data_IF_458330901097
#
_entry.id   IF_458330901097
#
_cell.length_a   1.000
_cell.length_b   1.000
_cell.length_c   1.000
_cell.angle_alpha   90.00
_cell.angle_beta   90.00
_cell.angle_gamma   90.00
#
_symmetry.space_group_name_H-M   'P 1'
#
loop_
_entity.id
_entity.type
_entity.pdbx_description
1 polymer ?
#
# COMPACT_ATOMS: atom_id res chain seq x y z
N UNK A 1 21.45 -4.27 5.09
CA UNK A 1 20.43 -3.82 5.25
C UNK A 1 20.51 -2.05 5.90
N UNK A 2 19.21 -1.38 5.86
CA UNK A 2 19.73 0.15 6.46
C UNK A 2 18.60 0.19 7.69
N UNK A 3 19.03 1.30 8.58
CA UNK A 3 18.23 1.12 10.08
C UNK A 3 16.24 1.13 9.89
N UNK A 4 16.23 1.82 8.55
CA UNK A 4 14.71 1.75 8.33
C UNK A 4 14.02 -0.02 7.87
N UNK A 5 15.26 -0.58 6.67
CA UNK A 5 14.52 -1.84 6.36
C UNK A 5 14.20 -2.68 7.86
N UNK A 6 15.54 -2.96 8.82
CA UNK A 6 15.34 -3.32 10.25
C UNK A 6 13.96 -2.72 10.82
N UNK A 7 13.33 -1.85 10.91
CA UNK A 7 12.49 -1.25 12.00
C UNK A 7 10.66 -1.70 10.90
N UNK A 8 11.21 -1.94 9.14
CA UNK A 8 9.90 -2.70 8.85
C UNK A 8 9.69 -4.24 9.12
N UNK A 9 10.91 -4.97 9.01
CA UNK A 9 10.88 -6.62 8.82
C UNK A 9 10.67 -6.44 10.34
N UNK A 10 11.14 -5.76 11.69
CA UNK A 10 10.77 -6.03 12.76
C UNK A 10 9.34 -5.67 13.06
N UNK A 11 8.80 -5.15 12.40
CA UNK A 11 7.45 -4.71 12.09
C UNK A 11 6.17 -5.62 12.04
N UNK A 12 6.51 -6.04 10.86
CA UNK A 12 5.92 -7.21 10.29
C UNK A 12 6.27 -9.39 11.42
N UNK A 13 7.69 -8.84 11.28
CA UNK A 13 8.06 -10.25 12.20
C UNK A 13 6.82 -10.12 13.95
N UNK A 14 6.48 -9.11 13.78
CA UNK A 14 5.97 -8.82 16.04
C UNK A 14 5.00 -9.87 15.55
N UNK A 15 5.01 -10.47 16.70
CA UNK A 15 3.62 -11.64 16.97
C UNK A 15 2.18 -10.80 17.12
N UNK A 16 2.40 -9.55 17.51
CA UNK A 16 1.02 -8.70 17.04
C UNK A 16 0.17 -8.86 15.92
N UNK A 17 1.75 -8.10 15.15
CA UNK A 17 1.15 -7.88 13.39
C UNK A 17 1.30 -9.20 12.59
N UNK A 18 1.43 -9.93 13.04
CA UNK A 18 1.01 -11.00 12.77
C UNK A 18 -0.08 -11.75 12.83
N UNK A 19 -0.64 -11.46 14.18
CA UNK A 19 -1.80 -12.05 14.43
C UNK A 19 -2.82 -11.18 13.74
N UNK A 20 -2.70 -10.49 13.60
CA UNK A 20 -3.86 -8.99 13.29
C UNK A 20 -3.85 -9.40 11.83
N UNK A 21 -2.71 -9.39 10.93
CA UNK A 21 -2.54 -9.78 9.63
C UNK A 21 -3.50 -10.84 8.96
N UNK A 22 -3.06 -12.35 9.92
CA UNK A 22 -3.61 -13.33 9.36
C UNK A 22 -4.69 -13.55 9.77
N UNK A 23 -5.15 -13.46 10.89
CA UNK A 23 -6.97 -13.89 11.61
C UNK A 23 -7.96 -12.68 11.28
N UNK A 24 -6.98 -11.33 11.38
CA UNK A 24 -8.02 -10.36 10.86
C UNK A 24 -8.38 -9.69 9.32
N UNK A 25 -6.90 -9.79 8.97
CA UNK A 25 -7.39 -9.26 7.81
C UNK A 25 -6.83 -10.93 6.98
N UNK A 26 -7.53 -12.14 6.80
CA UNK A 26 -6.78 -13.24 6.50
C UNK A 26 -5.55 -13.51 5.28
N UNK A 27 -4.31 -12.86 6.04
CA UNK A 27 -3.23 -12.57 5.27
C UNK A 27 -2.91 -11.33 3.92
N UNK A 28 -4.51 -10.87 3.90
CA UNK A 28 -4.14 -9.82 3.25
C UNK A 28 -3.46 -8.24 3.96
N UNK A 29 -3.21 -7.28 3.19
CA UNK A 29 -2.00 -6.16 4.15
C UNK A 29 -3.47 -4.78 3.90
N UNK A 30 -3.72 -5.21 2.77
CA UNK A 30 -4.88 -3.95 2.06
C UNK A 30 -6.37 -4.10 2.57
N UNK A 31 -7.12 -2.74 2.88
CA UNK A 31 -8.54 -2.84 3.62
C UNK A 31 -9.41 -3.29 1.95
N UNK A 32 -10.58 -3.55 2.55
CA UNK A 32 -11.69 -3.60 1.36
C UNK A 32 -12.17 -2.71 1.06
N UNK A 33 -12.82 -2.34 -0.30
CA UNK A 33 -13.12 -1.83 -0.81
C UNK A 33 -15.17 -1.91 -1.19
N UNK A 34 -15.63 -0.70 -0.37
CA UNK A 34 -16.86 -1.23 -0.26
C UNK A 34 -17.57 0.14 -1.35
N UNK A 35 -18.19 -0.36 -2.47
CA UNK A 35 -18.86 0.32 -3.74
C UNK A 35 -19.77 1.28 -3.27
N UNK A 36 -20.63 0.61 -2.56
CA UNK A 36 -21.75 2.21 -1.72
C UNK A 36 -21.53 2.69 -0.35
N UNK A 37 -20.06 2.58 0.02
CA UNK A 37 -19.28 3.16 1.28
C UNK A 37 -20.33 2.53 2.74
N UNK A 38 -21.05 1.60 2.14
CA UNK A 38 -21.71 0.93 3.35
C UNK A 38 -20.92 -1.03 3.84
N UNK A 39 -21.24 -1.44 4.85
CA UNK A 39 -21.00 -2.63 5.23
C UNK A 39 -22.30 -3.55 4.67
N UNK A 40 -22.40 -3.76 3.80
CA UNK A 40 -23.56 -4.73 2.92
C UNK A 40 -22.47 -5.91 2.35
N UNK A 41 -21.62 -5.76 2.10
CA UNK A 41 -20.83 -7.30 2.06
C UNK A 41 -19.83 -7.47 2.81
N UNK A 42 -19.22 -8.53 3.01
CA UNK A 42 -18.58 -8.94 3.94
C UNK A 42 -16.97 -8.56 3.37
N UNK A 43 -16.19 -8.64 4.88
CA UNK A 43 -14.87 -7.51 4.17
C UNK A 43 -14.15 -8.40 3.30
N UNK A 44 -13.89 -10.11 2.74
CA UNK A 44 -13.32 -10.74 2.14
C UNK A 44 -14.10 -10.19 0.56
N UNK A 45 -15.10 -10.05 0.46
CA UNK A 45 -15.62 -9.75 -0.94
C UNK A 45 -15.18 -8.36 -1.46
N UNK A 46 -15.22 -7.29 0.12
CA UNK A 46 -14.56 -6.17 -0.66
C UNK A 46 -13.40 -5.76 -0.39
N UNK A 47 -12.76 -6.92 -0.25
CA UNK A 47 -10.83 -7.02 -0.16
C UNK A 47 -10.26 -7.80 -1.97
N UNK A 48 -11.72 -8.49 -2.55
CA UNK A 48 -11.35 -9.01 -3.90
C UNK A 48 -11.94 -7.86 -4.59
N UNK A 49 -13.01 -7.03 -3.98
CA UNK A 49 -13.17 -5.86 -4.86
C UNK A 49 -12.07 -4.60 -4.95
N UNK A 50 -10.97 -4.38 -3.96
CA UNK A 50 -10.26 -3.85 -3.80
C UNK A 50 -8.88 -4.40 -5.00
N UNK A 51 -8.84 -5.62 -5.01
CA UNK A 51 -7.78 -6.26 -5.92
C UNK A 51 -8.45 -6.34 -7.47
N UNK A 52 -9.84 -5.85 -7.88
CA UNK A 52 -9.84 -5.98 -9.17
C UNK A 52 -9.91 -3.86 -9.61
N UNK A 53 -10.27 -3.23 -8.48
CA UNK A 53 -9.90 -1.61 -8.28
C UNK A 53 -8.58 -1.38 -8.82
N UNK A 54 -7.70 -2.48 -8.58
CA UNK A 54 -6.11 -2.26 -8.93
C UNK A 54 -6.23 -2.16 -10.37
N UNK A 55 -6.45 -3.41 -10.81
CA UNK A 55 -6.55 -4.02 -12.14
C UNK A 55 -6.86 -2.98 -13.29
N UNK A 56 -8.67 -2.42 -12.35
CA UNK A 56 -9.24 -1.17 -13.12
C UNK A 56 -8.38 0.04 -13.70
N UNK A 57 -7.54 0.40 -12.60
CA UNK A 57 -6.90 1.57 -12.59
C UNK A 57 -5.78 1.37 -13.47
N UNK A 58 -5.14 0.13 -13.34
CA UNK A 58 -4.07 0.27 -14.35
C UNK A 58 -4.35 -0.72 -15.86
N UNK A 59 -5.79 -0.74 -16.08
CA UNK A 59 -6.14 -1.30 -17.00
C UNK A 59 -5.15 -2.40 -17.66
N UNK A 60 -5.57 -2.76 -16.34
CA UNK A 60 -4.20 -4.40 -17.15
C UNK A 60 -5.00 -5.38 -17.82
N UNK A 61 -3.86 -6.11 -19.18
CA UNK A 61 -4.36 -6.63 -20.12
C UNK A 61 -3.51 -7.69 -19.64
N UNK A 62 -4.22 -8.92 -20.25
CA UNK A 62 -3.31 -10.36 -19.92
C UNK A 62 -1.79 -10.76 -20.58
N UNK A 63 -1.07 -11.53 -20.24
CA UNK A 63 0.66 -11.43 -20.66
C UNK A 63 1.45 -9.62 -20.00
N UNK A 64 0.43 -8.89 -19.13
CA UNK A 64 1.45 -7.91 -18.83
C UNK A 64 2.13 -8.10 -17.48
N UNK A 65 3.30 -8.07 -17.52
CA UNK A 65 4.69 -7.66 -16.83
C UNK A 65 4.20 -6.87 -15.77
N UNK A 66 3.94 -6.60 -14.54
CA UNK A 66 3.43 -5.93 -13.67
C UNK A 66 3.94 -6.22 -12.34
N UNK A 67 4.63 -4.97 -11.76
CA UNK A 67 5.36 -5.19 -10.33
C UNK A 67 4.40 -4.92 -9.18
N UNK A 68 4.30 -5.80 -8.51
CA UNK A 68 3.64 -5.99 -6.79
C UNK A 68 4.59 -5.21 -5.78
N UNK A 69 4.75 -3.86 -5.66
CA UNK A 69 6.16 -3.34 -5.05
C UNK A 69 5.45 -3.02 -3.07
N UNK A 70 5.83 -4.39 -2.37
CA UNK A 70 5.44 -4.46 -1.28
C UNK A 70 4.19 -5.38 -1.31
N UNK A 71 4.29 -6.45 -1.77
CA UNK A 71 3.83 -8.05 -2.03
C UNK A 71 3.45 -8.18 -0.97
N UNK A 72 3.69 -8.44 0.55
CA UNK A 72 3.04 -9.14 1.53
C UNK A 72 3.35 -10.87 1.13
N UNK A 73 2.41 -11.06 1.34
CA UNK A 73 1.88 -12.24 1.44
C UNK A 73 1.34 -12.81 -0.17
N UNK A 74 1.93 -11.79 -1.23
CA UNK A 74 0.80 -12.32 -2.72
C UNK A 74 -0.24 -12.26 -2.45
N UNK A 75 -1.31 -11.92 -1.79
CA UNK A 75 -2.67 -11.84 -2.23
C UNK A 75 -3.16 -11.34 -3.08
N UNK A 76 -3.25 -9.74 -3.32
CA UNK A 76 -3.06 -9.25 -4.65
C UNK A 76 -2.49 -9.55 -5.58
N UNK A 77 -1.50 -10.06 -5.87
CA UNK A 77 -0.22 -10.88 -6.82
C UNK A 77 -1.21 -11.72 -7.48
N UNK A 78 -1.35 -12.49 -6.77
CA UNK A 78 -1.55 -14.06 -6.71
C UNK A 78 -3.18 -13.92 -7.59
N UNK A 79 -4.15 -13.02 -7.35
CA UNK A 79 -5.31 -13.04 -7.70
C UNK A 79 -5.64 -12.14 -9.00
N UNK A 80 -4.47 -11.22 -9.20
CA UNK A 80 -4.19 -10.55 -10.56
C UNK A 80 -4.05 -11.54 -11.32
N UNK A 81 -2.76 -12.57 -11.15
CA UNK A 81 -2.34 -13.60 -12.38
C UNK A 81 -3.27 -14.50 -12.51
N UNK A 82 -3.83 -14.98 -12.04
CA UNK A 82 -5.70 -15.84 -11.93
C UNK A 82 -6.43 -15.41 -12.67
N UNK A 83 -7.12 -14.05 -12.73
CA UNK A 83 -8.09 -13.47 -12.67
C UNK A 83 -7.41 -12.78 -13.94
N UNK A 84 -6.72 -12.21 -14.22
CA UNK A 84 -6.85 -11.17 -15.41
C UNK A 84 -5.05 -11.63 -16.61
N UNK A 85 -4.75 -12.95 -15.87
CA UNK A 85 -3.70 -13.44 -16.99
C UNK A 85 -2.45 -12.64 -16.56
N UNK A 86 -2.12 -11.88 -15.61
CA UNK A 86 -0.56 -10.82 -15.87
C UNK A 86 0.30 -11.71 -15.24
N UNK A 87 1.31 -11.47 -15.35
CA UNK A 87 2.53 -12.18 -15.06
C UNK A 87 3.27 -11.31 -13.58
N UNK A 88 2.76 -11.21 -12.87
CA UNK A 88 3.21 -10.54 -11.51
C UNK A 88 4.31 -11.05 -10.94
N UNK A 89 5.89 -9.93 -10.84
CA UNK A 89 6.74 -10.04 -9.65
C UNK A 89 6.54 -9.06 -8.31
N UNK A 90 6.74 -9.64 -7.46
CA UNK A 90 5.98 -9.27 -5.68
C UNK A 90 7.37 -9.14 -4.99
N UNK A 91 7.37 -8.13 -4.77
CA UNK A 91 8.88 -7.94 -3.92
C UNK A 91 8.39 -7.11 -2.49
N UNK A 92 8.95 -7.37 -1.25
CA UNK A 92 9.29 -7.43 -0.01
C UNK A 92 9.83 -7.13 0.28
N UNK A 93 10.73 -6.31 1.61
CA UNK A 93 11.71 -6.15 2.51
C UNK A 93 12.00 -7.71 3.60
N UNK A 94 10.61 -8.67 3.65
CA UNK A 94 9.82 -9.32 4.30
C UNK A 94 10.13 -11.04 3.80
N UNK A 95 11.44 -11.72 4.40
CA UNK A 95 11.66 -13.21 3.62
C UNK A 95 10.56 -14.21 4.12
N UNK A 96 9.76 -14.05 5.11
CA UNK A 96 8.56 -15.20 5.45
C UNK A 96 7.78 -15.03 4.49
N UNK A 97 7.54 -13.86 3.93
CA UNK A 97 6.36 -13.23 3.23
C UNK A 97 6.60 -13.92 1.81
N UNK A 98 7.67 -13.91 1.33
CA UNK A 98 8.16 -14.45 0.18
C UNK A 98 7.98 -15.68 0.56
N UNK A 99 7.91 -16.83 0.93
CA UNK A 99 8.11 -18.12 1.28
C UNK A 99 6.38 -18.08 1.51
N UNK A 100 5.81 -17.14 1.82
CA UNK A 100 4.23 -17.75 1.69
C UNK A 100 3.13 -17.67 0.86
N UNK A 101 4.19 -16.39 -0.12
CA UNK A 101 3.62 -15.89 -1.26
C UNK A 101 4.05 -16.89 -2.58
N UNK A 102 5.08 -17.85 -2.31
CA UNK A 102 4.89 -18.72 -3.48
C UNK A 102 4.58 -19.88 -3.13
N UNK A 103 4.06 -20.02 -1.73
CA UNK A 103 3.21 -21.49 -1.53
C UNK A 103 1.88 -20.79 -1.90
N UNK A 104 1.42 -19.63 -1.68
CA UNK A 104 -0.01 -18.72 -2.01
C UNK A 104 -0.40 -19.86 -4.05
N UNK A 105 1.04 -19.26 -4.55
CA UNK A 105 0.88 -19.08 -5.67
C UNK A 105 1.03 -20.53 -6.26
N UNK A 106 1.57 -21.32 -5.69
CA UNK A 106 1.34 -23.28 -5.69
C UNK A 106 -0.16 -23.61 -5.79
N UNK A 107 -0.47 -22.82 -4.24
CA UNK A 107 -1.57 -23.46 -4.24
C UNK A 107 -2.92 -22.97 -5.00
N UNK A 108 -2.62 -21.94 -5.87
CA UNK A 108 -3.60 -21.67 -6.85
C UNK A 108 -3.41 -21.86 -8.17
N UNK A 109 -2.38 -22.53 -8.46
CA UNK A 109 -2.25 -22.79 -9.78
C UNK A 109 -1.54 -21.76 -10.47
N UNK A 110 -1.12 -21.05 -9.97
CA UNK A 110 -0.43 -19.43 -11.02
C UNK A 110 1.12 -19.15 -10.65
N UNK A 111 1.93 -20.09 -10.38
CA UNK A 111 3.08 -20.24 -9.75
C UNK A 111 4.02 -19.96 -10.97
N UNK A 112 3.40 -20.35 -12.24
CA UNK A 112 4.27 -19.75 -13.53
C UNK A 112 4.21 -18.77 -14.16
N UNK A 113 3.08 -17.75 -13.37
CA UNK A 113 3.04 -16.43 -13.87
C UNK A 113 3.43 -15.11 -12.48
N UNK A 114 3.97 -16.10 -12.00
CA UNK A 114 4.49 -15.28 -10.69
C UNK A 114 5.89 -15.36 -10.37
N UNK A 115 6.65 -14.42 -9.93
CA UNK A 115 7.90 -14.37 -9.16
C UNK A 115 8.00 -13.54 -7.87
N UNK A 116 8.64 -13.76 -6.59
CA UNK A 116 8.94 -13.19 -5.70
C UNK A 116 10.31 -13.31 -5.14
N UNK A 117 10.39 -12.01 -4.28
CA UNK A 117 11.77 -11.96 -4.09
C UNK A 117 11.99 -11.05 -2.90
N UNK A 118 12.88 -11.18 -2.24
CA UNK A 118 12.87 -10.10 -1.20
C UNK A 118 14.09 -9.16 -1.72
N UNK A 119 13.00 -7.73 -1.93
CA UNK A 119 13.56 -6.69 -2.18
C UNK A 119 13.09 -5.16 -2.03
N UNK A 120 13.85 -4.25 -2.07
CA UNK A 120 13.71 -3.18 -1.76
C UNK A 120 13.29 -2.32 -3.07
N UNK A 121 11.97 -1.92 -3.03
CA UNK A 121 11.59 -1.06 -4.48
C UNK A 121 11.98 0.20 -4.46
N UNK A 122 12.79 0.48 -3.50
CA UNK A 122 13.74 2.10 -3.78
C UNK A 122 14.58 1.74 -4.08
N UNK A 123 15.19 0.71 -4.83
CA UNK A 123 16.85 0.26 -5.09
C UNK A 123 16.29 -0.70 -5.77
N UNK A 124 15.59 -1.20 -7.03
CA UNK A 124 15.66 -2.40 -7.72
C UNK A 124 17.05 -2.96 -8.71
N UNK A 125 17.22 -4.22 -8.72
CA UNK A 125 18.23 -4.42 -10.04
C UNK A 125 17.64 -5.12 -10.98
N UNK A 126 16.05 -4.62 -11.26
CA UNK A 126 15.43 -4.60 -12.37
C UNK A 126 15.84 -3.66 -13.96
N UNK A 127 15.85 -3.99 -14.97
CA UNK A 127 16.41 -3.06 -15.77
C UNK A 127 15.55 -1.68 -15.88
N UNK A 128 15.98 -1.20 -16.70
CA UNK A 128 14.82 0.03 -17.22
C UNK A 128 13.98 -0.69 -18.59
N UNK A 129 12.58 0.57 -18.28
CA UNK A 129 11.48 0.05 -19.11
C UNK A 129 11.29 -1.25 -18.99
N UNK A 130 10.89 -2.06 -18.03
CA UNK A 130 11.06 -3.17 -18.00
C UNK A 130 9.14 -3.83 -17.87
N UNK A 131 8.82 -3.54 -16.53
CA UNK A 131 7.62 -3.49 -16.39
C UNK A 131 6.01 -2.70 -17.19
N UNK A 132 5.26 -2.99 -17.50
CA UNK A 132 4.14 -2.60 -18.23
C UNK A 132 2.80 -1.97 -17.11
N UNK A 133 3.53 -2.46 -16.08
CA UNK A 133 2.54 -1.45 -14.80
C UNK A 133 3.42 -1.75 -13.52
N UNK A 134 3.10 -0.67 -12.49
CA UNK A 134 3.48 -1.20 -10.94
C UNK A 134 2.21 -0.41 -10.54
N UNK A 135 2.08 -1.19 -8.87
CA UNK A 135 1.23 -0.72 -8.44
C UNK A 135 1.97 -1.37 -6.75
N UNK A 136 1.50 -0.18 -5.87
CA UNK A 136 1.40 -0.42 -4.03
C UNK A 136 -0.02 -0.47 -4.12
N UNK A 137 -0.23 -1.30 -2.48
CA UNK A 137 -1.50 -1.12 -1.74
C UNK A 137 -0.71 -1.11 -0.32
N UNK A 138 -1.06 0.03 0.44
CA UNK A 138 -0.76 0.53 1.83
C UNK A 138 0.55 0.26 2.04
N UNK A 139 1.87 0.46 0.87
CA UNK A 139 3.42 -0.11 1.67
C UNK A 139 4.31 1.13 1.08
N UNK A 140 3.87 2.23 0.44
CA UNK A 140 4.89 3.50 0.17
C UNK A 140 5.28 4.14 1.45
N UNK A 141 4.11 4.64 2.63
CA UNK A 141 4.69 4.94 3.87
C UNK A 141 5.88 4.15 4.46
N UNK A 142 6.18 3.07 3.98
CA UNK A 142 7.34 2.50 4.79
C UNK A 142 8.56 3.10 4.21
N UNK A 143 8.53 4.04 2.43
CA UNK A 143 9.35 4.72 2.23
C UNK A 143 10.23 5.80 3.12
N UNK A 144 11.39 5.83 3.35
CA UNK A 144 12.14 6.96 3.72
C UNK A 144 12.47 8.11 2.91
N UNK A 145 12.47 7.65 1.75
CA UNK A 145 12.22 8.55 0.55
C UNK A 145 11.62 8.16 -0.40
N UNK A 146 10.54 9.13 -0.61
CA UNK A 146 9.48 8.72 -1.49
C UNK A 146 9.94 9.61 -2.94
N UNK A 147 10.95 10.53 -3.04
CA UNK A 147 10.86 10.50 -4.32
C UNK A 147 11.98 9.96 -5.00
N UNK A 148 12.78 9.46 -4.27
CA UNK A 148 13.92 8.10 -4.45
C UNK A 148 13.05 7.02 -5.00
N UNK A 149 11.94 6.14 -4.06
CA UNK A 149 11.42 5.24 -4.46
C UNK A 149 10.42 5.58 -6.04
N UNK A 150 9.82 6.49 -6.27
CA UNK A 150 8.86 6.94 -7.16
C UNK A 150 9.80 7.17 -8.14
N UNK A 151 11.25 7.86 -8.26
CA UNK A 151 11.82 7.67 -9.54
C UNK A 151 12.44 6.37 -10.01
N UNK A 152 12.59 5.63 -8.96
CA UNK A 152 13.06 3.89 -9.56
C UNK A 152 12.07 3.27 -10.22
N UNK A 153 10.61 4.15 -9.78
CA UNK A 153 9.26 3.14 -10.22
C UNK A 153 9.54 3.76 -12.05
N UNK A 154 9.60 4.85 -12.15
CA UNK A 154 9.57 5.45 -13.30
C UNK A 154 10.95 5.11 -14.35
N UNK A 155 11.76 4.53 -13.47
CA UNK A 155 13.24 3.93 -14.21
C UNK A 155 12.71 2.65 -14.92
N UNK A 156 12.15 2.11 -14.18
CA UNK A 156 11.78 0.51 -14.36
C UNK A 156 10.37 0.43 -15.17
N UNK A 157 9.87 1.20 -15.28
CA UNK A 157 8.70 1.07 -15.55
C UNK A 157 8.73 1.48 -17.39
N UNK A 158 7.93 0.69 -18.39
CA UNK A 158 8.17 0.93 -19.49
C UNK A 158 7.50 2.74 -20.32
N UNK A 159 7.82 3.03 -21.01
CA UNK A 159 7.32 4.33 -21.86
C UNK A 159 5.75 4.12 -21.95
N UNK A 160 4.60 4.67 -22.09
CA UNK A 160 3.17 4.70 -21.65
C UNK A 160 2.44 3.57 -20.64
N UNK A 161 3.91 2.83 -19.89
CA UNK A 161 3.46 2.13 -18.93
C UNK A 161 2.79 3.01 -17.37
N UNK A 162 2.05 2.21 -16.37
CA UNK A 162 1.03 2.97 -15.49
C UNK A 162 1.59 2.63 -14.38
N UNK A 163 1.26 3.58 -13.68
CA UNK A 163 1.31 3.02 -11.92
C UNK A 163 0.04 3.81 -11.30
N UNK A 164 -0.52 2.47 -10.07
CA UNK A 164 -1.72 2.57 -9.29
C UNK A 164 -0.87 2.57 -7.76
N UNK A 165 -1.15 3.81 -7.23
CA UNK A 165 -0.53 3.82 -5.86
C UNK A 165 -1.56 3.77 -5.17
N UNK A 166 -2.08 2.82 -4.03
CA UNK A 166 -3.55 3.00 -2.96
C UNK A 166 -2.76 3.30 -1.71
N UNK A 167 -2.89 4.55 -1.57
CA UNK A 167 -2.16 5.08 -0.06
C UNK A 167 -3.08 5.86 0.68
N UNK A 168 -2.44 5.88 2.43
CA UNK A 168 -2.56 7.24 2.88
C UNK A 168 -2.66 8.64 2.59
N UNK A 169 -3.23 9.51 3.29
CA UNK A 169 -2.75 10.98 3.29
C UNK A 169 -3.28 11.47 4.47
N UNK A 170 -2.35 12.70 4.90
CA UNK A 170 -3.23 12.98 6.07
C UNK A 170 -3.29 14.38 5.70
N UNK A 171 -4.21 15.19 7.03
CA UNK A 171 -4.42 16.74 6.83
C UNK A 171 -3.33 17.48 7.46
N UNK A 172 -3.10 18.67 7.59
CA UNK A 172 -2.15 19.56 7.92
C UNK A 172 -1.97 19.14 9.04
N UNK A 173 -0.91 19.49 10.00
CA UNK A 173 -0.94 19.39 11.17
C UNK A 173 -1.46 20.46 12.13
N UNK A 174 -2.00 21.42 12.04
CA UNK A 174 -2.84 22.43 12.88
C UNK A 174 -4.18 21.50 12.93
N UNK A 175 -4.65 20.86 12.14
CA UNK A 175 -5.98 20.00 12.38
C UNK A 175 -5.78 18.98 12.77
N UNK A 176 -4.65 18.59 13.93
CA UNK A 176 -5.13 17.45 14.59
C UNK A 176 -4.89 18.24 15.95
N UNK A 177 -5.59 17.43 17.16
CA UNK A 177 -5.65 18.01 18.26
C UNK A 177 -3.88 17.45 19.06
N UNK A 178 -3.64 17.70 19.84
CA UNK A 178 -2.42 17.26 20.79
C UNK A 178 -2.21 15.76 20.72
N UNK A 179 -3.71 14.75 21.43
CA UNK A 179 -3.36 13.55 21.63
C UNK A 179 -3.71 12.92 20.03
N UNK A 180 -4.58 13.67 19.27
CA UNK A 180 -4.22 13.11 17.77
C UNK A 180 -2.97 12.68 17.07
N UNK A 181 -2.03 14.32 17.28
CA UNK A 181 -0.99 14.38 17.28
C UNK A 181 -0.02 12.93 17.65
N UNK A 182 -0.09 13.08 18.90
CA UNK A 182 0.89 11.58 20.01
C UNK A 182 0.35 10.60 19.43
N UNK A 183 -0.88 10.16 18.73
CA UNK A 183 -1.00 8.68 18.96
C UNK A 183 -0.53 8.50 17.25
N UNK A 184 -0.53 9.88 16.31
CA UNK A 184 -0.22 9.03 14.97
C UNK A 184 1.10 8.88 14.76
N UNK A 185 1.63 9.84 15.75
CA UNK A 185 3.38 9.36 16.04
C UNK A 185 3.49 8.24 16.90
N UNK A 186 3.03 7.73 17.67
CA UNK A 186 2.75 6.58 17.84
C UNK A 186 2.78 5.40 16.65
N UNK A 187 2.06 5.24 16.26
CA UNK A 187 1.47 4.39 14.70
C UNK A 187 2.88 4.58 14.03
N UNK A 188 2.79 5.96 13.31
CA UNK A 188 4.40 5.76 12.43
C UNK A 188 5.70 5.11 12.88
N UNK A 189 6.07 5.58 14.21
CA UNK A 189 7.18 5.18 14.39
C UNK A 189 7.20 3.80 14.69
N UNK A 190 5.95 2.90 15.19
CA UNK A 190 5.79 1.45 15.71
C UNK A 190 5.33 0.84 14.82
N UNK A 191 5.03 1.36 13.30
CA UNK A 191 4.49 0.51 12.38
C UNK A 191 5.96 0.80 10.91
N UNK A 192 6.79 1.82 11.33
CA UNK A 192 8.16 1.92 10.68
C UNK A 192 7.37 2.90 9.29
N UNK A 193 5.96 3.55 9.25
CA UNK A 193 5.51 3.85 8.08
C UNK A 193 6.08 5.34 8.21
N UNK A 194 7.17 5.90 8.29
CA UNK A 194 7.91 7.11 8.12
C UNK A 194 7.81 8.33 7.17
N UNK A 195 7.61 7.91 5.97
CA UNK A 195 7.75 8.23 4.73
C UNK A 195 5.83 9.31 4.80
N UNK A 196 5.12 8.22 5.47
CA UNK A 196 3.48 8.60 5.95
C UNK A 196 3.74 10.29 6.12
N UNK A 197 4.62 10.63 6.29
CA UNK A 197 4.92 12.11 6.96
C UNK A 197 5.07 12.80 5.71
N UNK A 198 4.69 12.85 4.78
CA UNK A 198 5.27 13.55 3.51
C UNK A 198 3.49 13.30 2.60
N UNK A 199 3.22 12.36 2.83
CA UNK A 199 1.79 12.08 2.17
C UNK A 199 0.57 13.05 2.70
N UNK A 200 0.64 14.31 1.98
CA UNK A 200 -0.31 15.17 3.11
C UNK A 200 -1.38 15.58 1.76
N UNK A 201 -2.39 15.69 2.27
CA UNK A 201 -3.72 15.49 1.46
C UNK A 201 -3.64 16.63 0.26
N UNK A 202 -4.26 16.76 -0.72
CA UNK A 202 -4.34 17.73 -2.37
C UNK A 202 -2.79 17.46 -2.20
N UNK A 203 -1.64 16.92 -2.22
CA UNK A 203 -0.32 17.47 -2.28
C UNK A 203 0.70 16.60 -3.21
N UNK A 204 0.44 15.37 -2.65
CA UNK A 204 1.06 14.37 -2.96
C UNK A 204 1.11 13.96 -4.32
N UNK A 205 -0.08 14.19 -5.15
CA UNK A 205 -0.25 13.78 -6.64
C UNK A 205 0.63 14.55 -7.44
N UNK A 206 1.39 16.16 -6.26
CA UNK A 206 2.08 17.21 -6.94
C UNK A 206 3.78 16.51 -6.97
N UNK A 207 3.86 15.70 -5.64
CA UNK A 207 5.34 15.01 -5.73
C UNK A 207 5.27 14.12 -6.91
N UNK A 208 4.58 13.31 -6.81
CA UNK A 208 4.66 12.71 -8.45
C UNK A 208 4.45 12.86 -9.73
N UNK A 209 3.82 14.01 -9.86
CA UNK A 209 4.41 14.53 -11.08
C UNK A 209 5.46 15.38 -10.90
N UNK A 210 5.95 15.65 -10.22
CA UNK A 210 7.44 16.01 -9.96
C UNK A 210 8.75 15.09 -10.42
N UNK A 211 8.24 14.36 -9.94
CA UNK A 211 9.54 13.09 -10.73
C UNK A 211 9.31 12.52 -12.27
N UNK A 212 8.40 13.52 -12.27
CA UNK A 212 8.01 13.21 -14.30
C UNK A 212 7.07 12.11 -14.29
N UNK A 213 5.97 11.92 -13.95
CA UNK A 213 4.78 11.19 -14.13
C UNK A 213 3.80 11.96 -14.61
N UNK A 214 3.57 11.46 -15.89
CA UNK A 214 2.24 12.27 -16.61
C UNK A 214 0.46 11.64 -16.42
N UNK A 215 -0.24 12.41 -16.27
CA UNK A 215 -1.87 12.36 -16.21
C UNK A 215 -2.12 11.86 -14.93
N UNK A 216 -1.35 12.30 -13.55
CA UNK A 216 -1.60 12.20 -12.47
C UNK A 216 -2.76 12.32 -11.80
N UNK A 217 -3.63 11.63 -11.73
CA UNK A 217 -4.93 11.64 -11.00
C UNK A 217 -4.57 11.57 -9.70
N UNK A 218 -5.62 12.06 -8.63
CA UNK A 218 -5.66 11.15 -6.79
C UNK A 218 -7.36 11.01 -6.98
N UNK A 219 -7.90 10.26 -6.43
CA UNK A 219 -9.24 9.77 -6.14
C UNK A 219 -8.94 9.31 -4.59
N UNK A 220 -9.91 9.93 -3.83
CA UNK A 220 -10.17 10.23 -2.17
C UNK A 220 -11.26 8.68 -2.26
N UNK A 221 -11.05 7.74 -1.86
CA UNK A 221 -11.78 6.42 -1.72
C UNK A 221 -12.34 6.49 -0.25
N UNK A 222 -11.79 7.21 0.83
CA UNK A 222 -12.38 7.26 2.18
C UNK A 222 -13.65 6.44 2.70
N UNK A 223 -14.71 7.54 2.06
CA UNK A 223 -15.67 6.65 2.22
C UNK A 223 -16.08 5.10 1.83
N UNK A 224 -15.16 4.57 0.91
CA UNK A 224 -15.61 3.17 0.50
C UNK A 224 -14.66 2.41 1.21
N UNK A 225 -13.73 2.99 1.80
CA UNK A 225 -12.89 2.11 3.09
C UNK A 225 -13.07 2.11 4.25
N UNK A 226 -13.76 3.16 4.80
CA UNK A 226 -14.31 3.34 6.08
C UNK A 226 -15.14 2.30 6.77
N UNK A 227 -15.73 1.48 6.00
CA UNK A 227 -16.42 0.61 6.89
C UNK A 227 -15.16 -0.55 7.29
N UNK A 228 -14.15 -0.96 6.24
CA UNK A 228 -13.16 -1.54 7.33
C UNK A 228 -12.36 -1.35 8.48
N UNK A 229 -12.18 0.21 8.38
CA UNK A 229 -11.56 1.21 9.36
C UNK A 229 -12.58 1.15 10.52
N UNK A 230 -13.67 1.17 10.48
CA UNK A 230 -14.84 0.99 11.41
C UNK A 230 -14.88 -0.39 11.84
N UNK A 231 -15.00 -1.60 10.63
CA UNK A 231 -14.79 -3.26 11.84
C UNK A 231 -13.41 -3.01 12.16
N UNK A 232 -12.14 -2.48 11.97
CA UNK A 232 -11.29 -2.66 12.84
C UNK A 232 -11.52 -1.91 14.36
N UNK A 233 -11.94 -1.02 14.22
CA UNK A 233 -12.38 0.03 15.31
C UNK A 233 -13.06 -0.38 16.25
N UNK A 234 -14.00 -1.61 15.94
CA UNK A 234 -14.87 -2.20 16.91
C UNK A 234 -13.85 -3.90 17.46
N UNK A 235 -13.45 -4.17 16.72
CA UNK A 235 -12.45 -4.91 17.38
C UNK A 235 -11.36 -4.47 18.29
N UNK A 236 -11.43 -3.32 18.25
CA UNK A 236 -9.87 -2.70 18.75
C UNK A 236 -10.54 -1.88 19.91
N UNK A 237 -11.74 -1.62 19.99
CA UNK A 237 -12.68 -0.68 21.57
C UNK A 237 -12.24 -1.83 22.63
N UNK A 238 -12.37 -2.92 22.82
CA UNK A 238 -12.00 -3.40 24.62
C UNK A 238 -9.98 -3.55 24.35
N UNK A 239 -9.63 -3.53 23.55
CA UNK A 239 -8.12 -4.26 23.88
C UNK A 239 -7.42 -3.10 24.05
N UNK A 240 -7.85 -1.62 23.69
CA UNK A 240 -6.99 -0.37 23.31
C UNK A 240 -7.65 0.18 24.85
N UNK A 241 -8.91 -0.27 25.17
CA UNK A 241 -9.11 0.13 26.96
C UNK A 241 -7.92 -0.08 27.41
N UNK A 242 -7.47 -1.36 27.30
CA UNK A 242 -6.79 -1.48 28.14
C UNK A 242 -5.41 -1.30 28.16
N UNK A 243 -4.81 -1.44 27.04
CA UNK A 243 -3.64 -0.60 26.56
C UNK A 243 -3.82 0.86 26.96
N UNK A 244 -4.94 1.53 26.92
CA UNK A 244 -4.87 3.22 27.22
C UNK A 244 -4.75 3.12 28.69
N UNK A 245 -5.24 2.52 29.49
CA UNK A 245 -4.84 2.74 30.94
C UNK A 245 -3.53 2.16 31.28
N UNK A 246 -2.66 1.15 30.78
CA UNK A 246 -1.45 0.55 31.70
C UNK A 246 -0.63 1.65 30.50
N UNK A 247 -0.86 2.59 29.80
CA UNK A 247 0.16 3.34 28.76
C UNK A 247 0.97 2.81 28.02
N UNK A 248 0.24 1.65 27.57
CA UNK A 248 1.37 0.68 26.19
C UNK A 248 1.13 0.59 25.08
N UNK A 249 0.29 1.89 24.22
CA UNK A 249 0.14 2.22 22.95
C UNK A 249 1.26 1.75 22.01
N UNK A 250 2.38 2.20 22.01
CA UNK A 250 3.39 1.88 21.46
C UNK A 250 3.84 0.60 21.45
N UNK A 251 3.24 -0.77 22.12
CA UNK A 251 3.77 -1.72 22.52
C UNK A 251 2.75 -2.66 21.26
N UNK A 252 1.32 -2.02 21.67
CA UNK A 252 0.51 -2.81 20.81
C UNK A 252 -0.16 -1.79 19.70
N UNK A 253 0.56 -1.63 18.71
CA UNK A 253 0.56 -1.05 17.32
C UNK A 253 -0.64 -1.07 16.31
N UNK A 254 -1.21 -1.97 16.19
CA UNK A 254 -1.92 -2.23 15.35
C UNK A 254 -3.12 -1.90 16.08
N UNK A 255 -3.42 -2.49 17.63
CA UNK A 255 -4.65 -2.37 18.77
C UNK A 255 -4.66 -0.92 18.52
N UNK A 256 -3.72 0.04 18.52
CA UNK A 256 -3.69 1.64 18.81
C UNK A 256 -3.93 1.96 16.80
N UNK A 257 -3.59 1.77 16.24
CA UNK A 257 -3.95 2.17 14.97
C UNK A 257 -5.80 1.55 14.72
N UNK A 258 -6.04 0.35 14.83
CA UNK A 258 -7.10 0.40 14.39
C UNK A 258 -8.20 0.56 15.05
N UNK A 259 -7.99 1.22 16.70
CA UNK A 259 -8.99 2.16 17.06
C UNK A 259 -8.94 3.73 16.77
N UNK A 260 -8.11 4.63 16.66
CA UNK A 260 -7.85 6.00 16.58
C UNK A 260 -7.39 5.95 14.61
N UNK A 261 -7.04 4.85 13.46
CA UNK A 261 -7.36 5.54 12.59
C UNK A 261 -8.94 6.03 12.05
N UNK A 262 -9.98 4.88 12.00
CA UNK A 262 -11.63 5.07 11.78
C UNK A 262 -11.81 6.79 12.40
N UNK A 263 -11.50 6.70 13.22
CA UNK A 263 -11.81 8.21 14.21
C UNK A 263 -11.28 9.31 13.68
N UNK A 264 -9.71 9.38 13.18
CA UNK A 264 -9.22 10.39 12.31
C UNK A 264 -9.60 10.27 10.51
N UNK A 265 -10.09 9.39 10.04
CA UNK A 265 -10.85 9.20 9.01
C UNK A 265 -12.27 10.00 8.79
N UNK A 266 -12.77 9.86 9.75
CA UNK A 266 -14.21 10.01 10.67
C UNK A 266 -14.16 11.81 10.47
N UNK A 267 -13.02 12.19 10.99
CA UNK A 267 -12.67 13.58 10.89
C UNK A 267 -11.96 14.48 9.89
N UNK A 268 -11.85 13.29 8.62
CA UNK A 268 -10.84 14.01 7.50
C UNK A 268 -9.74 14.06 7.67
N UNK A 269 -9.14 13.67 9.00
CA UNK A 269 -7.50 13.42 9.14
C UNK A 269 -6.60 12.61 8.63
N UNK A 270 -7.60 11.37 7.90
CA UNK A 270 -7.00 10.65 7.15
C UNK A 270 -7.63 10.35 6.25
N UNK A 271 -7.05 10.44 4.72
CA UNK A 271 -7.90 9.59 3.64
C UNK A 271 -6.61 8.65 3.33
N UNK A 272 -7.81 7.98 2.77
CA UNK A 272 -7.24 6.70 1.93
C UNK A 272 -7.26 6.93 0.44
N UNK A 273 -6.28 7.15 -0.49
CA UNK A 273 -6.52 7.55 -2.00
C UNK A 273 -5.82 6.50 -2.62
N UNK A 274 -6.54 7.08 -4.44
CA UNK A 274 -5.85 5.72 -5.43
C UNK A 274 -5.09 7.48 -6.17
N UNK A 275 -3.53 7.00 -6.47
CA UNK A 275 -3.10 7.94 -7.06
C UNK A 275 -2.48 7.21 -8.48
N UNK A 276 -3.03 7.81 -9.75
CA UNK A 276 -2.71 6.98 -11.26
C UNK A 276 -1.77 8.01 -11.66
N UNK A 277 -0.96 7.27 -13.01
CA UNK A 277 -0.39 8.09 -13.27
C UNK A 277 0.50 7.54 -14.32
N UNK A 278 1.48 8.03 -15.13
CA UNK A 278 2.37 6.85 -16.87
C UNK A 278 3.37 7.92 -16.31
N UNK A 279 3.93 6.76 -16.94
CA UNK A 279 5.92 7.15 -18.02
C UNK A 279 5.48 8.18 -18.86
N UNK A 280 6.07 8.97 -19.54
CA UNK A 280 6.26 9.99 -20.47
C UNK A 280 6.00 8.60 -21.82
N UNK A 281 5.29 8.88 -23.11
CA UNK A 281 6.04 8.44 -24.03
C UNK A 281 7.55 9.09 -24.69
N UNK A 282 7.87 7.79 -24.87
CA UNK A 282 9.32 7.75 -25.80
C UNK A 282 9.15 9.01 -27.02
N UNK A 283 9.81 10.14 -26.93
CA UNK A 283 9.93 11.12 -27.79
C UNK A 283 10.87 10.51 -29.01
N UNK A 284 10.22 9.73 -30.21
CA UNK A 284 11.48 9.78 -31.40
C UNK A 284 12.34 10.99 -30.91
N UNK A 285 13.41 10.11 -31.38
CA UNK A 285 14.51 11.12 -31.23
C UNK A 285 14.90 12.20 -32.43
N UNK A 286 14.03 13.22 -32.21
CA UNK A 286 14.42 14.10 -33.53
C UNK A 286 14.07 15.46 -33.32
N UNK A 287 13.01 15.80 -32.00
CA UNK A 287 12.83 17.06 -31.36
C UNK A 287 13.61 17.94 -30.77
N UNK A 288 14.72 18.43 -30.98
CA UNK A 288 15.62 19.59 -30.22
C UNK A 288 14.70 20.47 -29.86
N UNK A 289 14.04 20.67 -28.65
CA UNK A 289 13.62 21.67 -28.01
C UNK A 289 14.59 22.85 -28.11
N UNK A 290 14.34 24.05 -28.79
CA UNK A 290 15.31 25.50 -29.37
C UNK A 290 14.62 26.34 -27.74
#
# INVERSE_FOLDING_TARGET
>A
MNTNQQKVIKYYTNPETKLGFDYVLWGSKHFGFYPNGKADISEKEAQILHQDLVAKNLDLKENEIVLDAGCGQGVVSTYLAKKYGTKVFGITLVPFEVERAQERAKNLGVWDKTNYQVLDYSATNFPDNYFDAIYTTETLSHSPDIKKTLKEFLRILKHSGKIALFEYTLASDEKFSTWEKKMLDVVIEGSAMMGLKDFRHDQFSGVIKNVGFENVKEQNITKNICPSFYRLHKISVWPYKFVKIFGLQKFFINTTAGYEYYKMADKGLFRYCIFTGNKPKEFAAGVKIQ
#
